data_IF_021806602390
#
_entry.id   IF_021806602390
#
_cell.length_a   1.000
_cell.length_b   1.000
_cell.length_c   1.000
_cell.angle_alpha   90.00
_cell.angle_beta   90.00
_cell.angle_gamma   90.00
#
_symmetry.space_group_name_H-M   'P 1'
#
loop_
_entity.id
_entity.type
_entity.pdbx_description
1 polymer ?
#
# COMPACT_ATOMS: atom_id res chain seq x y z
N UNK A 1 70.44 -7.37 -39.49
CA UNK A 1 69.03 -6.37 -39.78
C UNK A 1 68.09 -6.92 -39.14
N UNK A 2 67.59 -7.18 -38.31
CA UNK A 2 66.17 -7.83 -37.10
C UNK A 2 65.37 -7.01 -37.92
N UNK A 3 64.41 -8.22 -38.30
CA UNK A 3 63.29 -7.36 -38.38
C UNK A 3 62.20 -7.13 -36.49
N UNK A 4 61.88 -5.92 -36.80
CA UNK A 4 60.72 -4.91 -36.07
C UNK A 4 59.44 -5.91 -36.15
N UNK A 5 59.28 -6.48 -34.76
CA UNK A 5 57.67 -6.81 -34.42
C UNK A 5 56.60 -5.72 -33.88
N UNK A 6 55.40 -5.13 -35.07
CA UNK A 6 54.25 -4.45 -35.43
C UNK A 6 53.15 -5.01 -34.26
N UNK A 7 53.48 -4.33 -33.35
CA UNK A 7 52.53 -4.69 -32.51
C UNK A 7 51.18 -3.70 -32.69
N UNK A 8 50.14 -4.77 -33.14
CA UNK A 8 48.73 -4.52 -33.36
C UNK A 8 47.84 -4.83 -32.47
N UNK A 9 47.72 -3.21 -32.03
CA UNK A 9 46.88 -2.66 -30.92
C UNK A 9 45.14 -3.01 -31.42
N UNK A 10 44.80 -4.32 -31.39
CA UNK A 10 42.95 -4.21 -31.49
C UNK A 10 42.85 -3.37 -30.07
N UNK A 11 41.92 -2.51 -30.70
CA UNK A 11 41.09 -1.14 -30.23
C UNK A 11 39.63 -1.94 -30.36
N UNK A 12 39.45 -2.90 -29.13
CA UNK A 12 37.93 -3.52 -28.78
C UNK A 12 36.57 -2.69 -28.41
N UNK A 13 36.57 -1.87 -29.79
CA UNK A 13 35.12 -1.25 -28.68
C UNK A 13 34.19 -1.95 -28.55
N UNK A 14 34.70 -1.73 -26.82
CA UNK A 14 33.57 -2.06 -26.05
C UNK A 14 32.01 -1.33 -26.33
N UNK A 15 31.29 -1.59 -27.00
CA UNK A 15 30.11 -1.47 -27.32
C UNK A 15 29.07 -1.27 -25.87
N UNK A 16 29.16 -0.33 -25.14
CA UNK A 16 28.55 0.33 -23.97
C UNK A 16 27.28 -0.11 -24.81
N UNK A 17 26.21 -1.08 -24.98
CA UNK A 17 24.73 -1.54 -24.78
C UNK A 17 24.17 -0.99 -23.74
N UNK A 18 24.27 0.31 -23.64
CA UNK A 18 23.22 1.24 -22.46
C UNK A 18 22.17 0.18 -22.47
N UNK A 19 21.76 -1.05 -22.07
CA UNK A 19 20.29 -1.45 -21.76
C UNK A 19 19.52 -0.36 -21.52
N UNK A 20 18.87 0.09 -22.13
CA UNK A 20 17.80 1.34 -21.92
C UNK A 20 16.81 0.12 -21.07
N UNK A 21 16.58 -0.06 -19.79
CA UNK A 21 15.37 -0.47 -19.48
C UNK A 21 14.34 0.69 -19.92
N UNK A 22 13.20 -0.16 -20.65
CA UNK A 22 12.05 -0.34 -21.07
C UNK A 22 11.68 0.09 -20.05
N UNK A 23 10.91 1.93 -20.04
CA UNK A 23 9.88 1.79 -19.12
C UNK A 23 8.33 0.61 -19.46
N UNK A 24 7.76 0.78 -17.95
CA UNK A 24 6.86 -0.70 -18.08
C UNK A 24 5.52 0.50 -17.64
N UNK A 25 4.28 0.60 -18.64
CA UNK A 25 3.24 1.58 -18.44
C UNK A 25 2.66 0.38 -17.81
N UNK A 26 1.54 0.97 -17.64
CA UNK A 26 -0.11 0.03 -16.99
C UNK A 26 -0.77 -0.08 -18.66
N UNK A 27 -1.07 -1.35 -18.29
CA UNK A 27 -1.26 -2.44 -19.54
C UNK A 27 -3.19 -2.28 -19.39
N UNK A 28 -3.68 -2.68 -20.15
CA UNK A 28 -5.36 -3.05 -20.02
C UNK A 28 -6.03 -1.99 -19.98
N UNK A 29 -5.69 -0.46 -20.00
CA UNK A 29 -6.13 0.69 -19.78
C UNK A 29 -7.12 1.03 -21.03
N UNK A 30 -8.86 1.52 -20.45
CA UNK A 30 -9.57 1.82 -21.18
C UNK A 30 -8.95 3.97 -21.72
N UNK A 31 -8.49 4.29 -22.63
CA UNK A 31 -8.32 5.57 -22.61
C UNK A 31 -9.33 6.77 -23.44
N UNK A 32 -10.17 7.65 -22.94
CA UNK A 32 -10.68 8.11 -24.08
C UNK A 32 -10.37 9.99 -23.93
N UNK A 33 -9.80 10.59 -24.86
CA UNK A 33 -8.83 11.80 -24.69
C UNK A 33 -9.56 12.61 -26.19
N UNK A 34 -9.29 13.91 -25.73
CA UNK A 34 -9.08 15.22 -26.45
C UNK A 34 -8.25 16.01 -26.14
N UNK A 35 -7.36 16.30 -26.61
CA UNK A 35 -6.15 17.48 -27.12
C UNK A 35 -5.24 17.32 -26.11
N UNK A 36 -5.32 16.55 -25.11
CA UNK A 36 -4.33 15.91 -23.61
C UNK A 36 -4.04 14.37 -24.10
N UNK A 37 -2.78 13.97 -23.79
CA UNK A 37 -2.28 12.66 -23.97
C UNK A 37 -0.99 12.73 -23.26
N UNK A 38 -0.79 11.48 -22.98
CA UNK A 38 0.44 11.43 -21.96
C UNK A 38 1.16 9.39 -22.57
N UNK A 39 2.36 9.92 -22.75
CA UNK A 39 3.15 8.10 -23.24
C UNK A 39 2.72 6.59 -22.41
N UNK A 40 2.43 6.99 -20.98
CA UNK A 40 1.72 6.17 -20.87
C UNK A 40 1.55 6.66 -19.05
N UNK A 41 1.23 5.84 -18.04
CA UNK A 41 0.76 5.69 -16.59
C UNK A 41 1.59 4.56 -16.49
N UNK A 42 2.48 5.36 -15.13
CA UNK A 42 3.55 4.33 -14.64
C UNK A 42 2.94 3.95 -12.93
N UNK A 43 2.71 3.20 -12.35
CA UNK A 43 1.92 2.47 -11.02
C UNK A 43 3.46 2.31 -10.24
N UNK A 44 3.39 2.94 -8.51
CA UNK A 44 4.33 2.63 -8.05
C UNK A 44 3.29 2.48 -6.33
N UNK A 45 3.88 1.87 -5.61
CA UNK A 45 3.77 2.41 -4.13
C UNK A 45 5.34 2.43 -3.23
N UNK A 46 5.22 2.42 -1.91
CA UNK A 46 6.08 2.40 -1.10
C UNK A 46 7.10 1.30 -1.49
N UNK A 47 6.89 -0.07 -2.14
CA UNK A 47 7.74 -0.81 -1.95
C UNK A 47 8.51 -0.65 -3.25
N UNK A 48 8.15 0.19 -4.41
CA UNK A 48 8.55 0.34 -6.05
C UNK A 48 7.16 0.45 -6.88
N UNK A 49 7.73 0.48 -8.02
CA UNK A 49 7.16 -0.22 -9.56
C UNK A 49 6.31 -1.16 -9.41
N UNK A 50 5.14 -1.04 -9.67
CA UNK A 50 4.28 -1.94 -10.31
C UNK A 50 3.73 -2.49 -11.04
N UNK A 51 3.26 -3.82 -12.17
CA UNK A 51 2.77 -4.37 -12.67
C UNK A 51 1.56 -5.11 -12.50
N UNK A 52 1.12 -5.30 -11.58
CA UNK A 52 0.17 -6.00 -11.24
C UNK A 52 -1.15 -5.05 -10.74
N UNK A 53 -2.19 -5.96 -11.14
CA UNK A 53 -3.68 -5.18 -10.72
C UNK A 53 -4.55 -5.84 -9.51
N UNK A 54 -3.36 -6.55 -8.83
CA UNK A 54 -4.14 -6.61 -7.44
C UNK A 54 -3.54 -6.10 -6.07
N UNK A 55 -4.35 -5.42 -5.80
CA UNK A 55 -3.52 -4.44 -4.12
C UNK A 55 -4.12 -5.28 -2.80
N UNK A 56 -3.31 -4.90 -1.82
CA UNK A 56 -3.69 -5.37 -0.68
C UNK A 56 -4.08 -4.23 0.02
N UNK A 57 -5.06 -4.70 0.71
CA UNK A 57 -5.69 -3.09 1.80
C UNK A 57 -5.18 -2.61 2.34
N UNK A 58 -5.07 -1.25 2.29
CA UNK A 58 -4.86 -0.20 3.01
C UNK A 58 -3.45 -0.32 2.12
N UNK A 59 -3.53 -0.76 1.00
CA UNK A 59 -1.89 0.09 0.12
C UNK A 59 -2.43 1.21 -0.21
N UNK A 60 -1.37 2.09 -1.13
CA UNK A 60 -1.69 3.33 -1.46
C UNK A 60 -0.74 3.41 -2.35
N UNK A 61 -1.09 3.06 -3.54
CA UNK A 61 -0.60 3.36 -4.97
C UNK A 61 -0.89 5.05 -5.73
N UNK A 62 0.73 5.20 -6.44
CA UNK A 62 0.79 6.05 -6.87
C UNK A 62 0.45 5.57 -8.72
N UNK A 63 0.04 6.63 -9.25
CA UNK A 63 -0.08 7.07 -10.45
C UNK A 63 0.70 7.86 -11.22
N UNK A 64 1.73 7.79 -11.64
CA UNK A 64 2.13 8.79 -12.37
C UNK A 64 2.06 8.91 -13.92
N UNK A 65 1.80 10.12 -14.39
CA UNK A 65 1.23 10.06 -16.17
C UNK A 65 2.78 10.73 -16.32
N UNK A 66 3.29 9.90 -17.84
CA UNK A 66 4.89 10.17 -18.27
C UNK A 66 4.15 11.33 -19.09
N UNK A 67 4.89 12.07 -19.16
CA UNK A 67 4.98 13.01 -20.71
C UNK A 67 4.07 13.72 -21.11
N UNK A 68 3.25 14.11 -19.98
CA UNK A 68 1.92 14.62 -20.42
C UNK A 68 1.96 15.87 -20.86
N UNK A 69 1.00 15.59 -22.35
CA UNK A 69 1.22 16.77 -22.97
C UNK A 69 -0.27 17.50 -23.56
N UNK A 70 -0.17 18.98 -23.86
CA UNK A 70 -1.88 19.04 -24.91
C UNK A 70 -2.32 20.32 -23.59
N UNK A 71 -1.96 20.39 -22.17
CA UNK A 71 -2.30 21.51 -21.49
C UNK A 71 -2.04 22.87 -22.21
N UNK A 72 -2.78 24.03 -22.00
CA UNK A 72 -2.65 25.55 -22.39
C UNK A 72 -1.46 26.08 -20.73
N UNK A 73 -0.93 26.63 -21.22
CA UNK A 73 0.14 27.65 -20.47
C UNK A 73 -0.27 29.09 -20.80
N UNK A 74 -0.89 29.79 -19.65
CA UNK A 74 -1.57 31.25 -19.58
C UNK A 74 0.12 31.63 -18.17
N UNK A 75 0.84 32.55 -18.62
CA UNK A 75 1.87 33.19 -17.63
C UNK A 75 3.17 31.95 -17.26
N UNK A 76 3.23 31.25 -17.91
CA UNK A 76 4.18 29.77 -17.84
C UNK A 76 3.22 29.09 -16.86
N UNK A 77 2.31 28.93 -16.63
CA UNK A 77 1.25 28.28 -15.98
C UNK A 77 -0.07 26.87 -16.61
N UNK A 78 -0.02 25.85 -16.14
CA UNK A 78 -0.96 25.44 -16.51
C UNK A 78 -2.02 24.81 -15.48
N UNK A 79 -3.17 24.98 -15.97
CA UNK A 79 -4.31 24.67 -14.56
C UNK A 79 -5.18 22.98 -14.99
N UNK A 80 -4.46 22.16 -14.68
CA UNK A 80 -5.51 21.32 -14.65
C UNK A 80 -6.30 20.69 -13.68
N UNK A 81 -7.37 20.32 -13.99
CA UNK A 81 -8.18 19.58 -12.88
C UNK A 81 -7.82 18.20 -12.79
N UNK A 82 -8.35 17.62 -11.80
CA UNK A 82 -8.41 16.31 -11.80
C UNK A 82 -9.19 15.62 -10.68
N UNK A 83 -9.67 14.70 -11.43
CA UNK A 83 -11.13 13.91 -10.64
C UNK A 83 -10.67 12.04 -10.50
N UNK A 84 -11.21 11.93 -9.06
CA UNK A 84 -10.61 10.54 -9.38
C UNK A 84 -11.73 9.44 -8.41
N UNK A 85 -12.44 9.35 -9.05
CA UNK A 85 -13.56 8.04 -8.34
C UNK A 85 -13.04 6.57 -8.62
N UNK A 86 -13.47 5.88 -7.63
CA UNK A 86 -13.52 4.51 -7.68
C UNK A 86 -15.12 3.66 -7.41
N UNK A 87 -15.57 3.31 -8.21
CA UNK A 87 -16.49 2.08 -8.34
C UNK A 87 -16.93 0.97 -7.73
N UNK A 88 -17.42 0.43 -7.04
CA UNK A 88 -17.54 -1.07 -6.63
C UNK A 88 -18.41 -1.61 -7.94
N UNK A 89 -18.24 -2.96 -7.94
CA UNK A 89 -18.60 -3.60 -9.38
C UNK A 89 -20.71 -3.50 -9.21
N UNK A 90 -21.26 -2.86 -8.73
CA UNK A 90 -22.61 -2.24 -8.66
C UNK A 90 -22.06 -1.10 -9.88
N UNK A 91 -21.54 -0.43 -9.93
CA UNK A 91 -21.25 1.02 -10.46
C UNK A 91 -21.45 1.49 -9.37
N UNK A 92 -21.63 1.81 -7.83
CA UNK A 92 -21.68 2.90 -6.95
C UNK A 92 -20.20 3.53 -6.82
N UNK A 93 -20.19 4.88 -6.37
CA UNK A 93 -19.10 5.22 -5.94
C UNK A 93 -18.89 5.11 -4.71
N UNK A 94 -17.51 4.36 -4.52
CA UNK A 94 -16.93 4.35 -3.16
C UNK A 94 -15.68 4.85 -2.68
N UNK A 95 -15.65 5.81 -3.19
CA UNK A 95 -14.03 6.46 -3.33
C UNK A 95 -14.49 7.99 -4.66
N UNK A 96 -14.00 8.96 -4.14
CA UNK A 96 -14.50 10.34 -5.03
C UNK A 96 -12.75 11.31 -4.29
N UNK A 97 -11.77 11.62 -5.04
CA UNK A 97 -11.30 12.98 -4.96
C UNK A 97 -11.84 14.02 -6.15
N UNK A 98 -12.21 14.77 -5.97
CA UNK A 98 -12.13 15.92 -6.50
C UNK A 98 -11.54 16.90 -6.46
N UNK A 99 -10.82 18.02 -7.84
CA UNK A 99 -10.19 18.44 -8.27
C UNK A 99 -8.84 18.23 -7.47
N UNK A 100 -7.96 17.37 -7.82
CA UNK A 100 -6.97 16.71 -6.95
C UNK A 100 -5.54 17.74 -6.85
N UNK A 101 -5.57 18.89 -7.67
CA UNK A 101 -4.64 19.78 -7.83
C UNK A 101 -5.06 20.64 -7.28
N UNK A 102 -4.00 21.92 -6.93
CA UNK A 102 -4.14 23.33 -6.26
C UNK A 102 -4.89 24.45 -7.10
N UNK A 103 -5.92 24.86 -6.94
CA UNK A 103 -6.20 26.69 -8.30
C UNK A 103 -5.19 27.39 -8.64
N UNK A 104 -3.73 27.07 -7.85
CA UNK A 104 -2.62 28.50 -8.33
C UNK A 104 -1.69 27.33 -9.46
N UNK A 105 -2.41 26.36 -9.87
CA UNK A 105 -1.77 25.96 -11.21
C UNK A 105 0.13 25.68 -11.11
N UNK A 106 0.22 24.91 -11.67
CA UNK A 106 1.32 24.20 -11.97
C UNK A 106 2.16 25.11 -13.07
N UNK A 107 3.75 25.23 -12.87
CA UNK A 107 4.50 25.84 -14.14
C UNK A 107 4.98 24.57 -14.70
N UNK A 108 5.42 25.06 -16.01
CA UNK A 108 6.49 24.01 -16.82
C UNK A 108 7.27 23.32 -16.44
N UNK A 109 8.19 23.93 -15.68
CA UNK A 109 9.48 23.31 -14.99
C UNK A 109 8.81 22.63 -13.91
N UNK A 110 7.63 22.54 -13.45
CA UNK A 110 7.05 21.47 -12.55
C UNK A 110 6.21 20.76 -12.61
N UNK A 111 5.85 20.72 -14.41
CA UNK A 111 4.74 19.63 -14.56
C UNK A 111 5.13 18.20 -14.48
N UNK A 112 4.79 17.42 -13.45
CA UNK A 112 4.65 16.31 -13.55
C UNK A 112 3.38 15.56 -12.89
N UNK A 113 2.15 15.29 -13.75
CA UNK A 113 0.88 14.66 -12.95
C UNK A 113 0.68 13.66 -12.12
N UNK A 114 0.17 13.01 -11.28
CA UNK A 114 0.17 12.07 -10.62
C UNK A 114 -1.14 12.19 -9.70
N UNK A 115 -1.34 11.14 -9.47
CA UNK A 115 -2.80 10.78 -8.53
C UNK A 115 -2.30 9.71 -7.46
N UNK A 116 -2.85 9.83 -6.36
CA UNK A 116 -2.85 8.72 -5.06
C UNK A 116 -4.00 8.36 -4.83
N UNK A 117 -4.10 6.77 -4.99
CA UNK A 117 -5.37 6.07 -4.72
C UNK A 117 -4.90 5.00 -3.47
N UNK A 118 -5.50 5.42 -1.73
CA UNK A 118 -5.51 4.16 -0.75
C UNK A 118 -6.44 3.29 -0.63
N UNK A 119 -6.23 1.66 -1.26
CA UNK A 119 -7.21 0.58 -1.62
C UNK A 119 -7.82 0.46 -0.07
N UNK A 120 -8.44 1.04 0.65
CA UNK A 120 -9.19 0.99 1.69
C UNK A 120 -10.06 1.01 1.76
N UNK A 121 -11.03 1.42 3.34
CA UNK A 121 -12.37 1.46 4.12
C UNK A 121 -12.95 2.29 2.59
N UNK A 122 -14.21 2.52 1.97
CA UNK A 122 -15.15 1.49 1.84
C UNK A 122 -14.51 0.77 0.77
N UNK A 123 -13.36 0.42 0.37
CA UNK A 123 -13.30 -0.84 -0.94
C UNK A 123 -12.44 -1.86 0.14
N UNK A 124 -13.17 -2.71 0.35
CA UNK A 124 -13.03 -3.96 1.58
C UNK A 124 -12.26 -4.94 0.29
N UNK A 125 -11.59 -5.80 1.01
CA UNK A 125 -10.99 -7.04 0.07
C UNK A 125 -12.06 -7.92 -0.21
N UNK A 126 -11.45 -8.66 -1.32
CA UNK A 126 -12.22 -9.64 -1.74
C UNK A 126 -12.75 -8.90 -3.22
N UNK A 127 -13.15 -7.98 -3.42
CA UNK A 127 -13.78 -7.76 -3.75
C UNK A 127 -13.06 -6.95 -5.49
N UNK A 128 -13.96 -6.39 -6.83
CA UNK A 128 -13.67 -5.91 -7.43
C UNK A 128 -13.99 -4.35 -7.96
N UNK A 129 -13.07 -3.61 -8.20
CA UNK A 129 -13.42 -2.29 -8.20
C UNK A 129 -12.70 -1.37 -9.92
N UNK A 130 -13.20 -0.46 -9.99
CA UNK A 130 -13.01 0.26 -11.24
C UNK A 130 -12.70 1.63 -10.38
N UNK A 131 -11.49 1.94 -10.90
CA UNK A 131 -10.49 3.03 -10.73
C UNK A 131 -10.72 3.91 -11.94
N UNK A 132 -11.45 5.41 -11.84
CA UNK A 132 -11.81 6.09 -12.99
C UNK A 132 -10.73 7.39 -12.77
N UNK A 133 -9.92 7.56 -13.40
CA UNK A 133 -9.19 9.45 -13.17
C UNK A 133 -9.76 10.44 -14.84
N UNK A 134 -10.28 11.18 -14.74
CA UNK A 134 -10.34 12.23 -15.50
C UNK A 134 -9.62 13.51 -14.98
N UNK A 135 -8.94 14.11 -16.09
CA UNK A 135 -7.71 14.97 -16.18
C UNK A 135 -8.68 16.23 -17.04
N UNK A 136 -8.54 17.27 -16.85
CA UNK A 136 -9.12 18.25 -17.99
C UNK A 136 -8.13 19.35 -17.93
N UNK A 137 -8.04 20.36 -18.75
CA UNK A 137 -7.59 21.58 -18.65
C UNK A 137 -8.64 22.42 -18.48
N UNK A 138 -8.24 23.40 -17.67
CA UNK A 138 -9.51 24.62 -16.92
C UNK A 138 -9.62 25.57 -18.04
N UNK A 139 -8.36 25.79 -19.29
CA UNK A 139 -8.58 26.94 -20.67
C UNK A 139 -9.56 26.45 -21.74
N UNK A 140 -10.06 25.60 -21.75
CA UNK A 140 -10.32 24.96 -23.05
C UNK A 140 -11.22 23.49 -22.47
N UNK A 141 -11.90 22.66 -23.83
CA UNK A 141 -12.23 21.64 -24.05
C UNK A 141 -11.56 20.43 -23.93
N UNK A 142 -10.17 20.49 -23.14
CA UNK A 142 -9.42 19.20 -23.67
C UNK A 142 -9.70 18.51 -22.48
N UNK A 143 -9.18 17.06 -22.58
CA UNK A 143 -9.84 16.12 -21.46
C UNK A 143 -8.76 14.80 -22.16
N UNK A 144 -8.40 14.21 -20.61
CA UNK A 144 -8.04 12.63 -21.17
C UNK A 144 -8.27 11.84 -19.84
N UNK A 145 -9.11 11.15 -20.06
CA UNK A 145 -9.79 10.15 -19.13
C UNK A 145 -9.77 8.87 -19.00
N UNK A 146 -8.82 8.12 -18.59
CA UNK A 146 -8.86 6.43 -18.64
C UNK A 146 -9.79 6.17 -16.71
N UNK A 147 -9.64 4.37 -17.46
CA UNK A 147 -10.55 3.57 -16.48
C UNK A 147 -9.56 2.68 -16.60
N UNK A 148 -9.76 1.73 -15.34
CA UNK A 148 -9.00 0.08 -14.95
C UNK A 148 -9.69 -0.27 -13.83
N UNK A 149 -10.17 -1.40 -13.90
CA UNK A 149 -10.53 -2.54 -13.20
C UNK A 149 -8.89 -3.08 -12.14
N UNK A 150 -9.52 -3.04 -10.58
CA UNK A 150 -8.21 -4.10 -9.95
C UNK A 150 -9.45 -4.61 -8.59
N UNK A 151 -8.21 -5.59 -8.27
CA UNK A 151 -8.96 -6.11 -7.47
C UNK A 151 -8.31 -6.07 -5.57
N UNK A 152 -8.59 -6.13 -4.67
CA UNK A 152 -8.26 -5.66 -3.02
C UNK A 152 -8.36 -7.29 -2.92
N UNK A 153 -6.67 -7.43 -1.90
CA UNK A 153 -6.94 -8.85 -1.56
C UNK A 153 -6.59 -8.43 -0.10
N UNK A 154 -7.23 -9.49 0.98
CA UNK A 154 -5.85 -9.44 2.17
C UNK A 154 -4.51 -9.55 2.20
N UNK A 155 -3.66 -9.28 3.20
CA UNK A 155 -2.39 -9.56 2.99
C UNK A 155 -2.29 -10.72 2.84
N UNK A 156 -1.82 -11.86 2.28
CA UNK A 156 -1.69 -12.93 2.00
C UNK A 156 -0.74 -13.57 2.83
N UNK A 157 0.22 -12.63 3.74
CA UNK A 157 1.17 -12.94 4.45
C UNK A 157 0.73 -13.05 5.69
N UNK A 158 -0.41 -12.85 5.92
CA UNK A 158 -1.20 -12.97 7.34
C UNK A 158 -1.97 -13.84 7.50
N UNK A 159 -1.60 -15.40 8.21
CA UNK A 159 -1.98 -16.45 8.59
C UNK A 159 -2.88 -16.55 9.63
N UNK A 160 -4.21 -16.29 9.84
CA UNK A 160 -5.12 -16.55 10.40
C UNK A 160 -5.92 -17.16 10.23
N UNK A 161 -6.32 -18.33 11.85
CA UNK A 161 -7.06 -19.16 12.54
C UNK A 161 -8.27 -18.19 13.06
N UNK A 162 -9.32 -18.71 13.16
CA UNK A 162 -10.14 -18.18 13.96
C UNK A 162 -11.35 -19.52 14.33
N UNK A 163 -11.78 -19.67 15.46
CA UNK A 163 -12.15 -19.90 16.12
C UNK A 163 -13.73 -19.87 17.03
N UNK A 164 -15.00 -19.25 16.30
CA UNK A 164 -15.64 -18.73 16.79
C UNK A 164 -15.35 -17.43 16.62
N UNK A 165 -14.73 -16.50 16.59
CA UNK A 165 -14.11 -15.01 15.87
C UNK A 165 -14.76 -14.87 14.41
N UNK A 166 -14.90 -13.31 14.45
CA UNK A 166 -15.23 -13.18 13.04
C UNK A 166 -14.61 -11.73 12.92
N UNK A 167 -14.45 -11.16 11.87
CA UNK A 167 -13.26 -9.55 11.22
C UNK A 167 -13.89 -9.59 10.11
N UNK A 168 -13.99 -8.28 9.43
CA UNK A 168 -13.71 -7.91 8.60
C UNK A 168 -12.55 -7.91 7.90
N UNK A 169 -11.33 -7.64 8.28
CA UNK A 169 -10.40 -6.71 8.01
C UNK A 169 -9.04 -7.06 8.48
N UNK A 170 -7.69 -7.45 8.64
CA UNK A 170 -6.61 -7.56 9.20
C UNK A 170 -5.58 -7.27 8.69
N UNK A 171 -4.92 -5.83 9.09
CA UNK A 171 -3.70 -5.42 8.57
C UNK A 171 -2.55 -4.93 9.14
N UNK A 172 -1.84 -4.85 8.93
CA UNK A 172 -0.35 -4.08 9.73
C UNK A 172 -0.53 -2.53 8.84
N UNK A 173 -0.33 -1.90 10.20
CA UNK A 173 0.02 0.03 9.61
C UNK A 173 1.18 0.46 10.11
N UNK A 174 1.69 1.06 9.38
CA UNK A 174 3.27 1.92 9.78
C UNK A 174 2.40 3.22 9.96
N UNK A 175 2.38 3.56 11.39
CA UNK A 175 2.32 4.60 11.93
C UNK A 175 3.16 6.04 11.09
N UNK A 176 4.63 5.28 11.25
CA UNK A 176 5.53 6.73 10.77
C UNK A 176 5.44 6.65 9.08
N UNK A 177 4.87 6.00 8.61
CA UNK A 177 4.72 5.82 6.85
C UNK A 177 3.02 6.32 6.41
N UNK A 178 2.24 6.74 7.65
CA UNK A 178 0.91 6.53 7.42
C UNK A 178 0.12 5.85 6.72
N UNK A 179 0.49 4.15 6.41
CA UNK A 179 0.30 3.59 5.06
C UNK A 179 0.53 1.68 5.69
N UNK A 180 -0.82 1.13 5.19
CA UNK A 180 -0.08 -0.48 5.27
C UNK A 180 1.04 -1.13 4.97
N UNK A 181 1.43 -1.63 5.64
CA UNK A 181 2.83 -2.54 5.36
C UNK A 181 1.90 -3.65 4.76
N UNK A 182 2.82 -4.25 3.23
CA UNK A 182 1.96 -4.62 2.71
C UNK A 182 3.51 -6.05 2.01
N UNK A 183 4.57 -5.75 2.11
CA UNK A 183 5.80 -6.44 1.49
C UNK A 183 6.54 -7.34 3.27
N UNK A 184 5.60 -7.13 4.51
CA UNK A 184 6.14 -7.44 5.63
C UNK A 184 7.72 -6.47 5.97
N UNK A 185 8.05 -5.43 5.08
CA UNK A 185 9.71 -4.90 5.91
C UNK A 185 9.27 -3.53 6.65
N UNK A 186 9.73 -3.62 7.58
CA UNK A 186 10.15 -2.31 9.03
C UNK A 186 11.00 -1.78 9.52
N UNK A 187 10.74 -0.46 9.68
CA UNK A 187 12.62 -0.51 10.11
C UNK A 187 12.55 -0.62 11.35
N UNK A 188 13.63 -0.60 12.71
CA UNK A 188 14.04 -0.73 13.60
C UNK A 188 13.02 0.87 14.20
N UNK A 189 12.90 0.95 15.26
CA UNK A 189 11.96 1.36 16.17
C UNK A 189 11.01 2.19 14.77
N UNK A 190 10.11 1.82 14.36
CA UNK A 190 9.35 1.79 13.48
C UNK A 190 8.18 1.30 14.13
N UNK A 191 6.98 2.23 14.73
CA UNK A 191 5.78 1.57 15.17
C UNK A 191 4.70 1.41 14.07
N UNK A 192 4.41 0.10 14.26
CA UNK A 192 3.44 -0.84 13.36
C UNK A 192 2.81 -0.94 14.24
N UNK A 193 1.02 -0.91 13.68
CA UNK A 193 0.20 -1.79 14.30
C UNK A 193 -0.10 -2.85 13.86
N UNK A 194 -0.77 -4.20 14.41
CA UNK A 194 -1.70 -4.92 13.82
C UNK A 194 -2.89 -4.81 14.37
N UNK A 195 -3.76 -4.44 13.31
CA UNK A 195 -5.41 -3.70 13.25
C UNK A 195 -6.23 -5.02 13.07
N UNK A 196 -7.47 -5.31 13.75
CA UNK A 196 -8.96 -5.94 13.42
C UNK A 196 -9.59 -5.03 13.46
N UNK A 197 -10.47 -4.69 12.46
CA UNK A 197 -11.91 -3.88 12.04
C UNK A 197 -13.23 -5.05 12.20
N UNK A 198 -14.00 -4.28 12.72
CA UNK A 198 -15.55 -5.46 12.87
C UNK A 198 -14.90 -6.67 13.91
N UNK A 199 -14.58 -6.65 15.06
CA UNK A 199 -14.09 -8.02 15.43
C UNK A 199 -15.56 -8.31 16.08
N UNK A 200 -16.13 -9.45 16.06
CA UNK A 200 -17.34 -10.64 16.56
C UNK A 200 -17.30 -11.61 17.14
N UNK A 201 -18.36 -11.81 17.46
CA UNK A 201 -18.34 -13.68 18.33
C UNK A 201 -17.84 -13.97 19.31
N UNK A 202 -17.89 -12.68 20.22
CA UNK A 202 -17.46 -13.03 21.64
C UNK A 202 -18.94 -11.98 23.03
N UNK A 203 -18.59 -12.84 23.56
CA UNK A 203 -19.84 -12.00 24.66
C UNK A 203 -19.74 -11.04 25.13
N UNK A 204 -20.32 -10.81 25.51
CA UNK A 204 -20.40 -9.13 25.69
C UNK A 204 -21.41 -9.08 27.13
N UNK A 205 -21.18 -8.27 28.51
CA UNK A 205 -21.96 -8.16 29.65
C UNK A 205 -23.21 -7.35 29.50
N UNK A 206 -23.39 -6.95 30.42
CA UNK A 206 -24.55 -6.36 30.65
C UNK A 206 -24.29 -4.49 30.69
N UNK A 207 -22.95 -4.46 30.58
CA UNK A 207 -22.37 -2.63 30.66
C UNK A 207 -21.91 -3.11 29.20
N UNK A 208 -21.99 -3.45 28.15
CA UNK A 208 -21.26 -3.83 26.85
C UNK A 208 -20.30 -4.02 26.78
N UNK A 209 -19.81 -4.80 27.37
CA UNK A 209 -18.01 -4.83 27.30
C UNK A 209 -17.92 -6.10 27.15
N UNK A 210 -16.49 -6.42 26.94
CA UNK A 210 -16.37 -7.85 26.47
C UNK A 210 -15.15 -8.55 27.49
N UNK A 211 -15.00 -9.78 27.46
CA UNK A 211 -13.65 -10.03 28.46
C UNK A 211 -12.59 -10.83 27.92
N UNK A 212 -12.06 -10.09 26.37
CA UNK A 212 -10.54 -10.05 26.08
C UNK A 212 -9.33 -10.41 26.58
N UNK A 213 -8.67 -11.89 26.22
CA UNK A 213 -7.47 -11.98 26.63
C UNK A 213 -7.00 -11.95 25.22
N UNK A 214 -5.60 -10.84 25.42
CA UNK A 214 -4.37 -10.55 23.82
C UNK A 214 -3.10 -11.04 24.60
N UNK A 215 -2.91 -11.54 23.56
CA UNK A 215 -0.83 -12.05 23.61
C UNK A 215 -0.37 -11.87 22.26
N UNK A 216 0.97 -11.71 22.46
CA UNK A 216 1.83 -11.05 21.35
C UNK A 216 2.88 -11.93 21.60
N UNK A 217 3.53 -12.62 20.96
CA UNK A 217 5.24 -12.62 21.20
C UNK A 217 5.71 -12.65 20.04
N UNK A 218 7.02 -12.01 19.65
CA UNK A 218 7.94 -11.90 18.89
C UNK A 218 9.19 -13.02 18.95
N UNK A 219 9.51 -13.53 17.86
CA UNK A 219 10.83 -14.53 18.02
C UNK A 219 11.70 -14.64 16.65
N UNK A 220 12.65 -14.16 17.02
CA UNK A 220 13.65 -14.05 15.83
C UNK A 220 13.99 -15.44 14.83
N UNK A 221 15.15 -14.93 13.79
CA UNK A 221 15.22 -16.49 12.96
C UNK A 221 16.01 -17.67 13.99
N UNK A 222 16.72 -16.95 15.14
CA UNK A 222 17.67 -18.13 16.03
C UNK A 222 16.72 -18.41 17.15
N UNK A 223 15.64 -18.82 16.98
CA UNK A 223 14.34 -19.01 17.81
C UNK A 223 14.58 -18.15 19.15
N UNK A 224 14.68 -16.97 19.20
CA UNK A 224 15.43 -16.17 20.50
C UNK A 224 14.04 -15.50 20.59
N UNK A 225 13.10 -15.64 21.51
CA UNK A 225 12.42 -14.51 22.29
C UNK A 225 12.88 -13.17 22.08
N UNK A 226 12.09 -12.25 21.34
CA UNK A 226 12.36 -10.61 21.40
C UNK A 226 11.79 -10.03 22.91
N UNK A 227 10.50 -10.43 22.48
CA UNK A 227 9.21 -9.58 22.71
C UNK A 227 7.67 -10.88 23.54
N UNK A 228 7.63 -10.57 24.37
CA UNK A 228 6.17 -11.58 25.05
C UNK A 228 5.66 -10.83 26.01
N UNK A 229 4.18 -10.56 25.45
CA UNK A 229 3.14 -9.36 26.06
C UNK A 229 2.29 -10.38 26.00
N UNK A 230 1.59 -11.30 26.97
CA UNK A 230 0.16 -11.79 27.83
C UNK A 230 -1.15 -11.37 27.83
N UNK A 231 -0.75 -9.90 28.06
CA UNK A 231 -1.96 -8.83 28.27
C UNK A 231 -1.71 -8.07 27.16
N UNK A 232 -2.24 -7.75 26.27
CA UNK A 232 -2.29 -6.43 25.48
C UNK A 232 -3.24 -5.57 25.76
N UNK A 233 -4.17 -5.97 26.57
CA UNK A 233 -5.80 -4.98 26.44
C UNK A 233 -5.90 -5.58 27.78
N UNK A 234 -7.00 -4.45 28.19
CA UNK A 234 -7.14 -4.22 29.62
C UNK A 234 -8.76 -5.60 29.45
N UNK A 235 -8.66 -5.80 31.33
CA UNK A 235 -9.36 -7.03 31.45
C UNK A 235 -11.06 -7.21 30.84
N UNK A 236 -11.08 -5.83 30.54
CA UNK A 236 -12.71 -5.77 30.26
C UNK A 236 -12.97 -4.39 28.78
N UNK A 237 -12.80 -4.76 27.42
CA UNK A 237 -13.11 -3.96 26.74
C UNK A 237 -14.14 -3.36 26.20
N UNK A 238 -14.95 -2.29 25.75
CA UNK A 238 -15.97 -2.00 25.16
C UNK A 238 -16.04 -2.79 23.80
N UNK A 239 -17.39 -3.31 23.55
CA UNK A 239 -17.39 -4.14 22.46
C UNK A 239 -17.73 -3.25 21.29
N UNK A 240 -18.13 -2.03 21.40
CA UNK A 240 -18.50 -0.91 20.66
C UNK A 240 -16.53 -0.49 20.10
N UNK A 241 -15.74 -1.06 20.85
CA UNK A 241 -14.47 -0.41 20.41
C UNK A 241 -13.44 -1.35 19.62
N UNK A 242 -14.18 -2.84 20.06
CA UNK A 242 -13.84 -3.95 19.29
C UNK A 242 -14.69 -3.98 18.19
N UNK A 243 -15.84 -3.62 17.73
CA UNK A 243 -16.56 -3.68 16.71
C UNK A 243 -15.94 -2.21 15.61
N UNK A 244 -15.19 -1.19 16.02
CA UNK A 244 -14.99 0.10 15.71
C UNK A 244 -12.93 -0.56 14.79
N UNK A 245 -12.43 -0.88 16.04
CA UNK A 245 -10.95 -1.28 15.85
C UNK A 245 -10.31 -1.26 16.83
N UNK A 246 -9.62 -3.20 17.03
CA UNK A 246 -8.59 -3.24 18.04
C UNK A 246 -7.82 -3.90 17.15
N UNK A 247 -6.54 -2.66 17.98
CA UNK A 247 -4.86 -2.62 17.45
C UNK A 247 -4.08 -2.93 18.75
N UNK A 248 -2.87 -3.71 18.11
CA UNK A 248 -1.56 -3.86 19.02
C UNK A 248 -0.59 -3.45 18.63
N UNK A 249 0.48 -3.20 19.33
CA UNK A 249 1.51 -2.19 18.64
C UNK A 249 2.53 -3.17 18.77
N UNK A 250 3.76 -3.46 17.65
CA UNK A 250 4.69 -4.00 17.39
C UNK A 250 5.96 -2.82 17.15
N UNK A 251 6.83 -3.09 17.94
CA UNK A 251 7.61 -2.30 17.80
C UNK A 251 9.16 -2.91 18.41
N UNK A 252 10.12 -3.21 17.19
CA UNK A 252 11.37 -3.83 17.12
C UNK A 252 12.63 -2.60 17.83
N UNK A 253 13.20 -2.81 19.22
CA UNK A 253 14.20 -1.83 18.84
C UNK A 253 15.20 -2.27 19.06
N UNK A 254 15.92 -3.92 18.91
CA UNK A 254 16.81 -4.15 19.05
C UNK A 254 17.33 -4.44 17.30
N UNK A 255 18.95 -3.41 17.35
CA UNK A 255 18.87 -3.27 15.89
C UNK A 255 19.95 -4.13 14.98
N UNK A 256 20.52 -5.54 15.73
CA UNK A 256 21.39 -6.75 15.65
C UNK A 256 20.64 -7.66 15.17
N UNK A 257 18.98 -7.63 14.77
CA UNK A 257 17.99 -8.94 15.32
C UNK A 257 17.90 -9.76 13.78
N UNK A 258 18.15 -10.91 14.22
CA UNK A 258 18.48 -11.88 13.06
C UNK A 258 16.50 -12.30 12.10
N UNK A 259 17.04 -11.70 11.29
CA UNK A 259 15.79 -11.95 10.09
C UNK A 259 15.39 -13.19 9.77
N UNK A 260 14.50 -13.37 9.43
CA UNK A 260 12.86 -13.18 9.70
C UNK A 260 12.50 -13.28 11.16
N UNK A 261 11.50 -12.03 11.69
CA UNK A 261 10.94 -11.75 13.06
C UNK A 261 9.85 -12.30 13.17
N UNK A 262 9.56 -13.69 13.67
CA UNK A 262 8.08 -14.12 13.84
C UNK A 262 7.31 -13.23 14.74
N UNK A 263 6.28 -13.18 14.30
CA UNK A 263 4.95 -12.81 15.11
C UNK A 263 3.89 -13.78 15.48
N UNK A 264 3.93 -14.08 16.79
CA UNK A 264 2.22 -15.05 16.96
C UNK A 264 1.89 -13.64 17.76
N UNK A 265 -0.13 -13.40 17.20
CA UNK A 265 -0.57 -12.82 18.09
C UNK A 265 -1.81 -13.80 17.97
N UNK A 266 -2.49 -14.01 19.36
CA UNK A 266 -3.42 -14.59 19.42
C UNK A 266 -4.57 -13.85 20.23
N UNK A 267 -6.19 -14.07 20.45
CA UNK A 267 -7.24 -13.43 21.29
C UNK A 267 -7.54 -14.84 21.55
N UNK A 268 -8.63 -14.32 22.78
CA UNK A 268 -9.28 -15.57 23.68
C UNK A 268 -10.34 -14.60 24.17
N UNK A 269 -11.75 -15.30 24.16
CA UNK A 269 -12.67 -14.39 25.08
C UNK A 269 -12.97 -15.54 26.22
N UNK A 270 -12.58 -14.71 27.18
CA UNK A 270 -12.22 -15.39 28.04
C UNK A 270 -14.02 -16.07 29.00
N UNK A 271 -15.01 -15.75 27.92
CA UNK A 271 -16.34 -16.49 28.78
C UNK A 271 -16.56 -17.75 27.96
N UNK A 272 -16.46 -17.60 26.65
CA UNK A 272 -16.79 -18.01 25.17
C UNK A 272 -15.37 -19.45 25.12
N UNK A 273 -14.22 -19.44 25.45
CA UNK A 273 -13.11 -19.85 25.46
C UNK A 273 -12.92 -19.82 23.82
N UNK A 274 -13.78 -19.06 22.81
CA UNK A 274 -13.15 -18.51 21.42
C UNK A 274 -12.27 -18.59 21.10
N UNK A 275 -11.67 -18.28 20.21
CA UNK A 275 -10.15 -17.81 19.99
C UNK A 275 -10.13 -17.57 18.54
N UNK A 276 -8.94 -16.24 18.31
CA UNK A 276 -8.17 -15.83 16.91
C UNK A 276 -6.99 -16.19 17.35
N UNK A 277 -5.75 -16.62 16.00
CA UNK A 277 -4.47 -16.71 16.19
C UNK A 277 -4.40 -16.52 15.07
N UNK A 278 -3.02 -15.15 15.24
CA UNK A 278 -2.20 -15.01 13.67
C UNK A 278 -0.94 -15.08 13.79
N UNK A 279 -0.32 -15.55 12.49
CA UNK A 279 0.86 -15.78 12.56
C UNK A 279 1.29 -15.03 11.23
N UNK A 280 2.52 -14.31 11.16
CA UNK A 280 3.70 -13.74 10.29
C UNK A 280 5.15 -13.44 10.18
N UNK A 281 5.44 -13.37 9.56
CA UNK A 281 7.08 -12.62 9.55
C UNK A 281 7.27 -11.47 9.15
N UNK A 282 8.32 -10.91 10.20
CA UNK A 282 8.44 -9.74 9.51
C UNK A 282 10.12 -9.48 9.09
N UNK A 283 10.02 -8.85 8.06
CA UNK A 283 12.09 -8.32 7.87
C UNK A 283 12.42 -6.99 8.53
N UNK A 284 13.04 -6.99 9.25
CA UNK A 284 13.49 -5.40 10.11
C UNK A 284 14.84 -4.97 9.37
N UNK A 285 14.91 -3.81 8.69
CA UNK A 285 15.95 -2.84 8.38
C UNK A 285 16.28 -2.04 9.45
N UNK A 286 17.43 -1.66 9.20
CA UNK A 286 18.05 -0.39 10.17
C UNK A 286 17.72 0.92 9.44
N UNK A 287 16.90 1.64 10.59
CA UNK A 287 16.65 2.77 10.26
C UNK A 287 17.97 3.44 10.02
N UNK A 288 18.75 3.65 8.47
CA UNK A 288 19.41 5.18 7.91
C UNK A 288 19.29 5.98 8.86
#
# INVERSE_FOLDING_TARGET
MKPTKLLFVVLSCYFLCSCFKKKEYLQNVTVDNKGLSCDGIEMSNYAGTLTETTFNYGEKVTFTYDNFKGLTFEDNRAYPKMDIHVMSKSGDTVFSIPEFFDKEGITKEELSLFSEVTFARPMLPENDYLVSVNISDTKNDNYYHWKKSFKIINNPELKTKADGFTYDIQYLYSLPRDIAITNNVIKTNEKVYLILENLEGYNVDEDGNASIIASMNLVDANDRLIVENDNLLPNSVSAKDLKQQLYVLIEITDKDIPNPVTCNFQLKDALSGKTLSSTFELTVEEQK
#
